data_IF_795861039158
#
_entry.id   IF_795861039158
#
_cell.length_a   1.000
_cell.length_b   1.000
_cell.length_c   1.000
_cell.angle_alpha   90.00
_cell.angle_beta   90.00
_cell.angle_gamma   90.00
#
_symmetry.space_group_name_H-M   'P 1'
#
loop_
_entity.id
_entity.type
_entity.pdbx_description
1 polymer ?
#
# COMPACT_ATOMS: atom_id res chain seq x y z
N UNK A 1 9.77 -36.97 -47.26
CA UNK A 1 9.09 -35.99 -47.67
C UNK A 1 7.99 -36.01 -46.51
N UNK A 2 8.27 -35.33 -44.98
CA UNK A 2 8.02 -34.67 -44.23
C UNK A 2 7.32 -33.93 -43.76
N UNK A 3 5.92 -33.18 -43.86
CA UNK A 3 5.61 -31.94 -43.84
C UNK A 3 5.71 -31.41 -42.44
N UNK A 4 6.09 -30.77 -41.56
CA UNK A 4 6.21 -30.67 -40.07
C UNK A 4 4.91 -29.56 -39.99
N UNK A 5 3.83 -29.96 -39.41
CA UNK A 5 2.59 -29.15 -39.42
C UNK A 5 2.68 -28.06 -37.63
N UNK A 6 3.23 -27.49 -38.16
CA UNK A 6 3.61 -26.22 -37.09
C UNK A 6 2.24 -26.50 -36.54
N UNK A 7 2.01 -26.42 -35.07
CA UNK A 7 0.99 -26.14 -33.98
C UNK A 7 1.27 -24.97 -33.68
N UNK A 8 -0.15 -24.41 -34.47
CA UNK A 8 -0.46 -22.64 -34.36
C UNK A 8 -1.09 -22.60 -32.59
N UNK A 9 -0.26 -22.32 -31.81
CA UNK A 9 -0.32 -22.13 -30.31
C UNK A 9 -2.32 -20.58 -30.28
N UNK A 10 -2.78 -21.44 -30.21
CA UNK A 10 -4.37 -20.46 -30.52
C UNK A 10 -4.34 -19.62 -29.56
N UNK A 11 -4.14 -18.52 -29.35
CA UNK A 11 -4.66 -17.41 -27.92
C UNK A 11 -5.94 -17.70 -27.52
N UNK A 12 -5.96 -17.69 -26.79
CA UNK A 12 -7.08 -18.69 -25.75
C UNK A 12 -7.91 -16.99 -25.88
N UNK A 13 -8.90 -17.11 -26.18
CA UNK A 13 -10.23 -15.23 -27.24
C UNK A 13 -9.87 -14.64 -25.44
N UNK A 14 -9.73 -13.53 -26.24
CA UNK A 14 -10.08 -12.06 -25.32
C UNK A 14 -11.72 -12.45 -25.00
N UNK A 15 -11.84 -12.95 -23.54
CA UNK A 15 -12.97 -12.30 -23.50
C UNK A 15 -13.43 -10.85 -23.08
N UNK A 16 -14.24 -10.26 -23.41
CA UNK A 16 -14.07 -8.62 -24.07
C UNK A 16 -15.08 -8.14 -21.77
N UNK A 17 -14.99 -9.29 -21.07
CA UNK A 17 -15.41 -9.12 -19.66
C UNK A 17 -14.93 -9.33 -18.66
N UNK A 18 -13.07 -9.83 -19.08
CA UNK A 18 -12.19 -10.29 -17.96
C UNK A 18 -11.45 -9.23 -18.06
N UNK A 19 -11.32 -8.47 -16.75
CA UNK A 19 -10.03 -7.29 -16.78
C UNK A 19 -9.16 -8.13 -16.58
N UNK A 20 -7.96 -7.30 -17.69
CA UNK A 20 -6.58 -7.44 -17.85
C UNK A 20 -5.86 -7.02 -16.62
N UNK A 21 -4.61 -7.88 -16.46
CA UNK A 21 -3.36 -7.68 -15.33
C UNK A 21 -3.28 -5.92 -15.88
N UNK A 22 -3.22 -5.59 -16.97
CA UNK A 22 -2.50 -4.09 -17.77
C UNK A 22 -3.64 -3.24 -16.72
N UNK A 23 -4.71 -3.36 -17.11
CA UNK A 23 -5.84 -2.69 -16.93
C UNK A 23 -6.16 -2.93 -15.10
N UNK A 24 -6.15 -3.34 -14.63
CA UNK A 24 -5.63 -3.26 -12.95
C UNK A 24 -4.64 -2.52 -12.35
N UNK A 25 -3.60 -2.52 -13.53
CA UNK A 25 -2.19 -2.00 -13.44
C UNK A 25 -2.54 -0.39 -13.36
N UNK A 26 -3.22 -0.02 -14.53
CA UNK A 26 -3.09 1.26 -15.16
C UNK A 26 -4.28 2.53 -13.98
N UNK A 27 -5.16 0.94 -13.52
CA UNK A 27 -6.21 1.67 -12.94
C UNK A 27 -5.78 2.01 -11.42
N UNK A 28 -4.80 0.86 -11.05
CA UNK A 28 -4.76 0.67 -9.20
C UNK A 28 -3.30 1.40 -9.19
N UNK A 29 -2.57 1.61 -10.22
CA UNK A 29 -1.24 2.18 -9.70
C UNK A 29 -0.76 3.57 -8.82
N UNK A 30 -1.94 4.43 -8.99
CA UNK A 30 -1.65 5.16 -8.54
C UNK A 30 -2.38 5.64 -7.38
N UNK A 31 -3.61 5.00 -7.27
CA UNK A 31 -4.42 4.48 -5.16
C UNK A 31 -3.43 3.71 -4.62
N UNK A 32 -2.69 3.08 -5.18
CA UNK A 32 -1.80 1.54 -4.37
C UNK A 32 -0.71 2.98 -4.22
N UNK A 33 -0.02 3.51 -4.67
CA UNK A 33 0.90 4.49 -4.38
C UNK A 33 0.93 5.32 -3.11
N UNK A 34 -0.42 6.04 -3.47
CA UNK A 34 -0.96 6.76 -2.47
C UNK A 34 -1.12 6.01 -0.48
N UNK A 35 -1.60 4.81 -1.04
CA UNK A 35 -1.48 3.90 0.36
C UNK A 35 -0.50 3.55 0.61
N UNK A 36 0.50 3.48 0.35
CA UNK A 36 2.11 2.83 0.28
C UNK A 36 2.41 3.79 1.01
N UNK A 37 2.53 5.30 0.36
CA UNK A 37 2.91 6.33 0.80
C UNK A 37 2.59 7.10 2.24
N UNK A 38 1.38 6.54 2.85
CA UNK A 38 0.58 6.49 3.91
C UNK A 38 1.17 5.57 4.68
N UNK A 39 2.01 4.64 4.64
CA UNK A 39 2.02 3.26 5.16
C UNK A 39 3.63 3.36 5.56
N UNK A 40 4.25 3.92 5.08
CA UNK A 40 6.15 3.97 4.67
C UNK A 40 6.16 5.69 5.03
N UNK A 41 7.42 5.20 5.23
CA UNK A 41 8.05 6.81 6.09
C UNK A 41 8.60 7.52 4.53
N UNK A 42 9.36 7.23 3.20
CA UNK A 42 9.40 7.96 2.29
C UNK A 42 8.90 7.03 0.78
N UNK A 43 9.08 8.20 -0.33
CA UNK A 43 8.32 7.44 -1.07
C UNK A 43 9.19 6.65 -2.45
N UNK A 44 10.87 6.19 -2.37
CA UNK A 44 11.34 5.43 -3.01
C UNK A 44 11.31 3.54 -2.18
N UNK A 45 10.72 4.10 -0.86
CA UNK A 45 9.91 2.38 -0.13
C UNK A 45 8.45 2.23 -0.29
N UNK A 46 7.79 3.34 -1.27
CA UNK A 46 6.50 3.21 -1.33
C UNK A 46 6.11 2.66 -2.72
N UNK A 47 6.89 3.42 -3.63
CA UNK A 47 7.35 2.90 -4.89
C UNK A 47 7.41 1.16 -5.18
N UNK A 48 8.44 0.46 -4.55
CA UNK A 48 9.40 -1.01 -4.21
C UNK A 48 7.94 -1.38 -3.52
N UNK A 49 6.89 -1.09 -2.40
CA UNK A 49 6.30 -1.97 -1.60
C UNK A 49 5.29 -2.00 -2.93
N UNK A 50 4.82 -1.28 -3.78
CA UNK A 50 3.40 -1.00 -4.62
C UNK A 50 3.89 -2.56 -6.14
N UNK A 51 5.73 -2.29 -6.22
CA UNK A 51 6.06 -3.18 -7.27
C UNK A 51 5.83 -4.19 -6.89
N UNK A 52 6.20 -4.84 -5.63
CA UNK A 52 6.56 -6.24 -4.92
C UNK A 52 4.79 -6.52 -4.92
N UNK A 53 3.72 -5.46 -4.25
CA UNK A 53 2.31 -5.94 -4.69
C UNK A 53 1.87 -6.24 -5.41
N UNK A 54 2.23 -5.38 -6.80
CA UNK A 54 1.53 -6.06 -8.19
C UNK A 54 2.55 -7.13 -8.72
N UNK A 55 3.50 -8.06 -8.51
CA UNK A 55 4.50 -8.62 -8.84
C UNK A 55 4.05 -9.77 -8.05
N UNK A 56 3.60 -9.72 -7.12
CA UNK A 56 2.68 -10.74 -5.99
C UNK A 56 1.33 -10.87 -6.85
N UNK A 57 0.72 -9.64 -7.09
CA UNK A 57 -1.03 -10.43 -8.12
C UNK A 57 -0.65 -10.65 -9.36
N UNK A 58 0.59 -10.63 -9.96
CA UNK A 58 0.73 -11.27 -11.89
C UNK A 58 0.86 -12.39 -11.04
N UNK A 59 1.86 -13.35 -10.61
CA UNK A 59 1.73 -14.54 -9.66
C UNK A 59 1.20 -15.25 -9.64
N UNK A 60 -0.23 -14.82 -9.01
CA UNK A 60 -1.26 -14.98 -9.31
C UNK A 60 -2.50 -14.82 -9.99
N UNK A 61 -2.39 -14.54 -11.11
CA UNK A 61 -3.28 -13.89 -11.91
C UNK A 61 -4.10 -14.21 -12.22
N UNK A 62 -3.47 -16.09 -13.26
CA UNK A 62 -4.10 -16.97 -13.53
C UNK A 62 -5.62 -17.87 -12.18
N UNK A 63 -5.15 -17.52 -11.27
CA UNK A 63 -5.67 -18.30 -9.95
C UNK A 63 -6.98 -17.01 -9.37
N UNK A 64 -6.66 -16.04 -9.82
CA UNK A 64 -8.29 -15.04 -9.52
C UNK A 64 -9.08 -14.75 -10.82
N UNK A 65 -10.24 -15.35 -10.47
CA UNK A 65 -10.99 -15.58 -10.72
C UNK A 65 -12.15 -14.06 -11.35
N UNK A 66 -11.98 -13.16 -10.29
CA UNK A 66 -12.98 -12.18 -10.24
C UNK A 66 -12.03 -10.91 -10.20
N UNK A 67 -12.11 -9.73 -10.87
CA UNK A 67 -11.72 -8.48 -10.56
C UNK A 67 -11.82 -7.77 -9.07
N UNK A 68 -12.59 -8.40 -8.49
CA UNK A 68 -12.89 -7.40 -6.95
C UNK A 68 -11.83 -7.99 -5.69
N UNK A 69 -11.92 -9.56 -5.92
CA UNK A 69 -10.49 -10.47 -5.63
C UNK A 69 -9.11 -10.45 -5.82
N UNK A 70 -8.83 -9.77 -7.00
CA UNK A 70 -7.61 -8.81 -7.66
C UNK A 70 -7.09 -7.77 -6.78
N UNK A 71 -8.32 -6.74 -6.50
CA UNK A 71 -7.85 -5.39 -6.00
C UNK A 71 -7.77 -5.57 -4.52
N UNK A 72 -8.53 -6.71 -3.62
CA UNK A 72 -8.76 -6.94 -2.23
C UNK A 72 -7.08 -7.44 -2.11
N UNK A 73 -6.93 -8.37 -3.22
CA UNK A 73 -5.61 -9.09 -2.97
C UNK A 73 -4.20 -8.10 -2.99
N UNK A 74 -4.55 -7.08 -3.90
CA UNK A 74 -3.11 -6.03 -4.13
C UNK A 74 -3.61 -5.17 -3.04
N UNK A 75 -4.43 -4.78 -2.72
CA UNK A 75 -4.36 -4.03 -1.19
C UNK A 75 -3.46 -4.75 -0.09
N UNK A 76 -4.09 -5.95 0.32
CA UNK A 76 -3.45 -6.83 1.49
C UNK A 76 -1.74 -6.77 1.06
N UNK A 77 -1.84 -7.15 0.27
CA UNK A 77 -0.17 -7.30 -0.47
C UNK A 77 0.59 -6.08 -0.19
N UNK A 78 0.31 -4.65 -0.63
CA UNK A 78 0.69 -3.13 -0.15
C UNK A 78 0.65 -3.12 1.28
N UNK A 79 -0.18 -3.81 1.91
CA UNK A 79 -0.26 -3.61 3.79
C UNK A 79 0.34 -4.58 3.86
N UNK A 80 0.79 -5.77 3.64
CA UNK A 80 1.89 -6.58 3.90
C UNK A 80 3.73 -6.04 3.50
N UNK A 81 3.72 -6.00 2.40
CA UNK A 81 4.61 -5.67 2.20
C UNK A 81 5.16 -3.92 2.64
N UNK A 82 4.53 -2.74 2.75
CA UNK A 82 4.60 -2.24 3.75
C UNK A 82 5.18 -2.44 5.46
N UNK A 83 4.52 -3.84 5.64
CA UNK A 83 5.08 -4.05 7.12
C UNK A 83 6.50 -4.40 7.37
N UNK A 84 6.57 -5.11 5.86
CA UNK A 84 8.25 -5.55 5.27
C UNK A 84 9.09 -4.61 5.55
N UNK A 85 8.71 -4.06 4.55
CA UNK A 85 9.69 -2.59 4.53
C UNK A 85 10.01 -1.74 5.87
N UNK A 86 9.14 -1.50 6.58
CA UNK A 86 9.16 -0.97 7.54
C UNK A 86 9.90 -2.14 9.08
N UNK A 87 9.98 -3.20 9.14
CA UNK A 87 10.23 -3.95 9.76
C UNK A 87 11.81 -4.15 9.45
N UNK A 88 11.98 -4.26 7.71
CA UNK A 88 13.41 -4.47 7.34
C UNK A 88 14.01 -3.22 7.90
N UNK A 89 14.14 -1.71 7.74
CA UNK A 89 13.99 -0.56 8.29
C UNK A 89 14.60 -0.67 9.31
N UNK A 90 13.58 -0.81 11.05
CA UNK A 90 14.25 -1.09 11.75
C UNK A 90 15.35 -2.05 12.32
N UNK A 91 15.19 -2.91 11.59
CA UNK A 91 16.03 -4.36 11.90
C UNK A 91 17.86 -3.50 11.52
N UNK A 92 17.82 -2.80 10.27
CA UNK A 92 18.87 -1.65 9.62
C UNK A 92 19.92 -1.30 10.58
N UNK A 93 18.63 0.03 11.06
CA UNK A 93 18.66 0.91 11.88
C UNK A 93 19.65 0.20 13.31
N UNK A 94 18.89 -0.45 13.92
CA UNK A 94 19.42 -1.41 15.19
C UNK A 94 20.47 -1.78 14.65
N UNK A 95 20.87 -2.73 13.50
CA UNK A 95 22.43 -3.09 13.78
C UNK A 95 23.24 -1.51 13.27
N UNK A 96 22.70 -0.53 12.40
CA UNK A 96 23.73 0.92 12.07
C UNK A 96 24.04 1.67 12.90
N UNK A 97 23.36 1.50 13.84
CA UNK A 97 23.56 2.18 15.20
C UNK A 97 24.71 1.60 16.21
N UNK A 98 25.85 0.74 15.62
CA UNK A 98 27.10 0.75 15.41
C UNK A 98 27.78 1.75 14.52
N UNK A 99 27.41 2.73 13.66
CA UNK A 99 27.55 3.50 12.89
C UNK A 99 26.76 4.64 12.31
N UNK A 100 26.89 5.68 12.72
CA UNK A 100 26.68 7.26 11.79
C UNK A 100 25.04 7.57 11.47
N UNK A 101 24.60 8.62 12.17
CA UNK A 101 23.79 9.43 12.27
C UNK A 101 23.05 9.77 10.76
N UNK A 102 21.88 10.26 10.96
CA UNK A 102 20.76 10.80 9.84
C UNK A 102 20.77 11.72 9.02
N UNK A 103 20.26 10.90 7.99
CA UNK A 103 19.87 12.59 7.05
C UNK A 103 18.47 12.26 6.34
N UNK A 104 17.37 12.90 6.75
CA UNK A 104 16.10 12.62 6.55
C UNK A 104 16.52 13.53 5.20
N UNK A 105 16.08 12.75 3.79
CA UNK A 105 15.91 13.35 2.67
C UNK A 105 14.43 13.58 2.56
N UNK A 106 14.15 15.27 3.10
CA UNK A 106 13.20 15.78 2.82
C UNK A 106 12.67 15.80 0.96
N UNK A 107 12.16 15.54 -0.09
CA UNK A 107 11.50 15.35 -1.30
C UNK A 107 10.61 16.83 -1.31
N UNK A 108 11.32 17.89 -1.84
CA UNK A 108 10.86 19.43 -2.21
C UNK A 108 9.91 18.90 -3.56
N UNK A 109 8.04 19.23 -3.40
CA UNK A 109 7.60 19.39 -4.70
C UNK A 109 6.23 20.37 -4.03
N UNK A 110 6.52 21.08 -4.02
CA UNK A 110 5.31 22.65 -4.78
C UNK A 110 4.13 22.71 -4.29
N UNK A 111 3.27 23.17 -3.87
CA UNK A 111 2.13 23.66 -3.75
C UNK A 111 1.41 23.72 -2.32
N UNK A 112 0.41 24.76 -2.00
CA UNK A 112 -0.26 24.88 -0.63
C UNK A 112 -1.23 23.72 -0.55
N UNK A 113 -1.80 22.99 -1.19
CA UNK A 113 -2.10 21.92 -0.90
C UNK A 113 -1.11 20.23 -1.05
N UNK A 114 -0.07 20.49 -1.52
CA UNK A 114 1.20 20.01 -0.94
C UNK A 114 1.73 19.72 0.41
N UNK A 115 1.73 21.13 0.93
CA UNK A 115 1.93 21.55 2.50
C UNK A 115 1.09 20.83 3.53
N UNK A 116 -0.36 20.98 3.22
CA UNK A 116 -0.90 20.46 4.09
C UNK A 116 -1.05 18.89 4.00
N UNK A 117 -0.95 17.62 2.70
CA UNK A 117 -0.43 16.92 2.43
C UNK A 117 0.75 16.50 3.43
N UNK A 118 1.57 17.23 3.17
CA UNK A 118 2.79 16.93 3.80
C UNK A 118 2.54 17.09 5.57
N UNK A 119 1.91 18.02 5.78
CA UNK A 119 1.84 18.28 7.44
C UNK A 119 0.48 16.69 8.01
N UNK A 120 0.10 16.26 6.84
CA UNK A 120 -1.07 14.93 7.67
C UNK A 120 -0.22 14.12 7.38
N UNK A 121 0.55 13.84 6.54
CA UNK A 121 1.88 13.09 6.39
C UNK A 121 2.56 12.64 7.41
N UNK A 122 3.18 13.56 7.70
CA UNK A 122 3.97 14.24 8.81
C UNK A 122 3.21 13.62 10.53
N UNK A 123 2.32 13.91 10.63
CA UNK A 123 1.25 14.07 11.42
C UNK A 123 0.76 11.95 11.50
N UNK A 124 0.98 11.49 10.23
CA UNK A 124 0.57 10.34 10.62
C UNK A 124 1.87 9.19 10.78
N UNK A 125 2.73 9.63 10.50
CA UNK A 125 4.01 9.20 10.24
C UNK A 125 4.44 9.04 11.89
N UNK A 126 3.74 10.17 13.01
CA UNK A 126 4.04 10.03 14.09
C UNK A 126 3.32 9.11 15.41
N UNK A 127 2.27 8.19 13.85
CA UNK A 127 1.24 7.37 15.03
C UNK A 127 2.04 5.40 15.39
N UNK A 128 1.38 4.79 16.21
CA UNK A 128 2.05 3.86 16.23
C UNK A 128 1.56 3.00 14.93
N UNK A 129 2.09 2.12 14.08
CA UNK A 129 2.00 1.41 13.12
C UNK A 129 0.48 1.11 12.88
N UNK A 130 0.10 0.37 13.83
CA UNK A 130 -1.92 -0.44 13.70
C UNK A 130 -2.23 1.22 13.50
N UNK A 131 -2.15 1.85 13.79
CA UNK A 131 -3.35 2.84 14.21
C UNK A 131 -3.09 3.98 12.78
N UNK A 132 -1.81 4.00 12.63
CA UNK A 132 -1.50 4.52 10.87
C UNK A 132 -1.97 3.60 9.61
N UNK A 133 -2.33 2.47 9.95
CA UNK A 133 -2.05 1.36 8.75
C UNK A 133 -3.77 1.67 8.65
N UNK A 134 -4.59 1.55 10.03
CA UNK A 134 -6.04 1.48 10.12
C UNK A 134 -6.52 2.95 9.41
N UNK A 135 -6.61 4.18 10.12
CA UNK A 135 -6.19 5.27 9.47
C UNK A 135 -6.22 5.88 8.01
N UNK A 136 -4.89 5.39 7.19
CA UNK A 136 -4.97 5.17 5.80
C UNK A 136 -5.56 4.27 5.24
N UNK A 137 -5.55 2.83 5.27
CA UNK A 137 -6.77 2.03 4.61
C UNK A 137 -8.14 2.36 4.93
N UNK A 138 -8.63 3.10 5.84
CA UNK A 138 -9.60 4.00 6.18
C UNK A 138 -10.22 5.75 4.89
N UNK A 139 -9.11 6.54 5.15
CA UNK A 139 -9.40 7.37 4.29
C UNK A 139 -8.19 7.58 3.55
N UNK A 140 -7.57 7.20 2.95
CA UNK A 140 -7.08 6.98 1.76
C UNK A 140 -7.55 5.67 0.58
N UNK A 141 -7.24 4.81 1.08
CA UNK A 141 -8.53 3.59 0.53
C UNK A 141 -10.04 3.47 0.63
N UNK A 142 -10.60 4.29 1.59
CA UNK A 142 -11.93 4.40 1.49
C UNK A 142 -12.32 3.05 1.66
N UNK A 143 -12.05 1.90 2.93
CA UNK A 143 -12.42 0.76 3.23
C UNK A 143 -13.23 0.54 4.27
N UNK A 144 -14.02 -0.62 4.07
CA UNK A 144 -14.97 -0.38 5.57
C UNK A 144 -13.85 -1.28 6.83
N UNK A 145 -15.00 -1.37 7.54
CA UNK A 145 -14.53 -1.77 8.67
C UNK A 145 -13.61 -3.12 8.73
N UNK A 146 -14.47 -3.84 7.83
CA UNK A 146 -14.83 -5.47 7.41
C UNK A 146 -13.16 -5.91 6.72
N UNK A 147 -13.43 -4.93 5.66
CA UNK A 147 -11.87 -5.24 4.51
C UNK A 147 -10.82 -4.54 5.52
N UNK A 148 -10.68 -3.35 6.54
CA UNK A 148 -9.49 -3.11 7.05
C UNK A 148 -8.98 -3.95 7.98
N UNK A 149 -10.19 -5.17 8.90
CA UNK A 149 -9.61 -6.14 9.24
C UNK A 149 -9.24 -7.49 8.41
N UNK A 150 -10.13 -7.81 7.42
CA UNK A 150 -9.51 -8.99 6.61
C UNK A 150 -8.02 -8.29 6.55
N UNK A 151 -7.40 -6.71 5.92
CA UNK A 151 -6.37 -6.49 5.30
C UNK A 151 -5.25 -6.62 6.68
N UNK A 152 -5.79 -6.36 7.44
CA UNK A 152 -4.35 -5.78 9.21
C UNK A 152 -4.53 -7.20 9.69
N UNK A 153 -5.14 -8.19 9.73
CA UNK A 153 -5.80 -9.21 10.75
C UNK A 153 -5.96 -8.49 11.88
N UNK A 154 -6.64 -8.05 11.93
CA UNK A 154 -7.15 -7.14 13.15
C UNK A 154 -8.37 -7.59 13.61
N UNK A 155 -9.34 -7.59 14.42
CA UNK A 155 -10.46 -8.02 14.71
C UNK A 155 -11.45 -6.53 14.63
N UNK A 156 -12.55 -6.49 13.96
CA UNK A 156 -13.18 -5.18 13.74
C UNK A 156 -13.49 -4.56 15.12
N UNK A 157 -13.24 -5.26 16.00
CA UNK A 157 -13.40 -3.85 17.06
C UNK A 157 -11.54 -3.46 17.34
N UNK A 158 -11.22 -4.45 17.19
CA UNK A 158 -9.21 -4.11 16.98
C UNK A 158 -9.38 -2.42 16.09
N UNK A 159 -9.81 -3.06 14.84
CA UNK A 159 -10.29 -1.86 14.03
C UNK A 159 -10.82 -0.56 14.67
N UNK A 160 -11.74 -0.48 15.10
CA UNK A 160 -12.46 0.29 15.55
C UNK A 160 -11.80 0.86 16.84
N UNK A 161 -11.05 0.56 17.64
CA UNK A 161 -10.08 0.79 18.69
C UNK A 161 -9.03 1.57 18.08
N UNK A 162 -8.26 0.98 16.96
CA UNK A 162 -7.30 1.56 16.67
C UNK A 162 -7.45 2.81 15.89
N UNK A 163 -8.73 3.19 15.13
CA UNK A 163 -9.36 4.03 14.82
C UNK A 163 -9.63 5.52 15.09
N UNK A 164 -10.26 5.13 16.50
CA UNK A 164 -10.70 6.46 17.48
C UNK A 164 -9.31 6.60 18.31
N UNK A 165 -8.39 5.89 18.56
CA UNK A 165 -7.48 6.27 19.34
C UNK A 165 -6.02 7.09 18.13
N UNK A 166 -6.28 6.57 16.79
CA UNK A 166 -5.32 7.36 15.88
C UNK A 166 -5.79 8.57 15.47
N UNK A 167 -7.20 8.31 15.35
CA UNK A 167 -8.27 9.93 15.41
C UNK A 167 -7.74 10.83 16.39
N UNK A 168 -7.42 10.45 17.69
CA UNK A 168 -7.70 10.86 19.23
C UNK A 168 -6.17 12.08 18.97
N UNK A 169 -4.44 10.87 18.59
CA UNK A 169 -3.49 11.62 18.61
C UNK A 169 -3.27 12.20 17.60
N UNK A 170 -3.99 12.25 16.27
CA UNK A 170 -4.08 13.29 15.18
C UNK A 170 -4.67 14.58 15.30
N UNK A 171 -5.23 14.55 15.97
CA UNK A 171 -6.38 16.01 16.84
C UNK A 171 -5.18 16.76 17.93
N UNK A 172 -4.71 16.10 18.49
CA UNK A 172 -3.34 16.46 19.55
C UNK A 172 -2.41 17.26 18.65
N UNK A 173 -2.15 16.14 17.41
CA UNK A 173 -0.76 16.81 16.99
C UNK A 173 -0.81 17.60 15.91
N UNK A 174 -2.04 17.72 15.69
CA UNK A 174 -2.48 18.87 14.52
C UNK A 174 -3.51 20.61 15.42
N UNK A 175 -4.44 19.76 16.26
CA UNK A 175 -5.21 20.88 16.75
C UNK A 175 -4.05 21.75 17.73
N UNK A 176 -2.81 21.43 18.37
CA UNK A 176 -1.97 22.27 19.18
C UNK A 176 -1.27 23.44 17.91
N UNK A 177 -1.11 23.40 16.97
CA UNK A 177 -0.77 24.05 15.53
C UNK A 177 -1.80 25.31 15.07
N UNK A 178 -3.28 25.39 15.73
CA UNK A 178 -4.36 26.26 15.00
C UNK A 178 -4.07 27.00 15.99
#
# INVERSE_FOLDING_TARGET
>A
MAATVGRMVTSEADDPSAVSFDQLYQQYWWPMLRLATGLVDDVGSAEDVVQDAFAAVYRRWDSIREPKAAVGYLRTSVVNASRSALRRRIVARKHLHLAIDETASAADHNTMLAADRDRVGAALATLPQRQREVLTLRYVAELSDTDIAAATGLSRAGVRSASSRGLAALRNTLGGQL
#
